data_IF_899127009170
#
_entry.id   IF_899127009170
#
_cell.length_a   1.000
_cell.length_b   1.000
_cell.length_c   1.000
_cell.angle_alpha   90.00
_cell.angle_beta   90.00
_cell.angle_gamma   90.00
#
_symmetry.space_group_name_H-M   'P 1'
#
loop_
_entity.id
_entity.type
_entity.pdbx_description
1 polymer ?
#
# COMPACT_ATOMS: atom_id res chain seq x y z
N UNK A 1 -20.00 13.75 9.07
CA UNK A 1 -18.92 13.58 8.15
C UNK A 1 -17.96 14.56 8.68
N UNK A 2 -16.80 14.16 8.45
CA UNK A 2 -15.78 15.02 9.24
C UNK A 2 -15.09 16.05 8.45
N UNK A 3 -15.12 17.03 8.86
CA UNK A 3 -14.77 18.41 7.95
C UNK A 3 -13.23 18.22 7.60
N UNK A 4 -12.72 18.52 6.17
CA UNK A 4 -11.32 17.96 6.18
C UNK A 4 -10.60 19.42 6.91
N UNK A 5 -9.38 19.19 7.77
CA UNK A 5 -8.85 20.08 8.63
C UNK A 5 -8.09 20.85 7.84
N UNK A 6 -8.22 22.21 8.12
CA UNK A 6 -7.66 23.07 6.89
C UNK A 6 -6.77 23.50 6.88
N UNK A 7 -6.08 23.63 6.01
CA UNK A 7 -4.69 23.82 5.51
C UNK A 7 -3.75 24.79 5.93
N UNK A 8 -4.48 25.43 6.83
CA UNK A 8 -3.90 26.78 7.66
C UNK A 8 -3.52 26.43 9.17
N UNK A 9 -4.06 25.49 9.72
CA UNK A 9 -4.17 24.88 10.71
C UNK A 9 -2.56 23.68 10.55
N UNK A 10 -2.99 22.81 9.08
CA UNK A 10 -0.86 22.36 8.76
C UNK A 10 0.03 22.99 8.82
N UNK A 11 -0.05 24.15 8.21
CA UNK A 11 1.19 25.26 8.21
C UNK A 11 1.12 25.92 9.94
N UNK A 12 0.39 25.86 10.66
CA UNK A 12 0.73 26.76 11.65
C UNK A 12 1.08 25.83 12.64
N UNK A 13 0.45 24.69 12.31
CA UNK A 13 0.87 23.21 13.24
C UNK A 13 2.51 23.26 12.97
N UNK A 14 3.13 23.36 11.61
CA UNK A 14 4.48 23.16 10.99
C UNK A 14 4.85 24.32 11.31
N UNK A 15 4.95 25.77 11.49
CA UNK A 15 5.59 26.90 12.10
C UNK A 15 5.46 26.69 13.69
N UNK A 16 5.36 25.78 14.01
CA UNK A 16 5.00 26.09 15.73
C UNK A 16 5.77 24.75 16.20
N UNK A 17 6.22 23.58 15.53
CA UNK A 17 7.38 22.77 15.08
C UNK A 17 8.95 23.35 15.08
N UNK A 18 8.32 24.46 13.55
CA UNK A 18 10.25 24.84 13.50
C UNK A 18 10.38 25.44 14.37
N UNK A 19 9.67 26.73 15.17
CA UNK A 19 9.99 26.97 16.27
C UNK A 19 10.25 26.64 17.99
N UNK A 20 9.60 25.30 17.79
CA UNK A 20 10.24 24.45 19.03
C UNK A 20 11.45 24.35 18.25
N UNK A 21 12.05 24.10 17.32
CA UNK A 21 13.42 23.02 17.33
C UNK A 21 14.37 24.04 17.02
N UNK A 22 14.19 25.39 16.73
CA UNK A 22 14.59 26.90 17.09
C UNK A 22 15.23 26.96 18.36
N UNK A 23 14.26 26.80 19.25
CA UNK A 23 14.34 26.81 20.96
C UNK A 23 14.75 25.68 21.51
N UNK A 24 15.85 25.41 21.16
CA UNK A 24 16.47 24.22 22.11
C UNK A 24 16.36 24.30 23.88
N UNK A 25 16.25 25.58 24.35
CA UNK A 25 15.82 25.45 25.93
C UNK A 25 14.24 25.04 26.40
N UNK A 26 13.70 25.98 25.56
CA UNK A 26 12.56 25.91 25.67
C UNK A 26 11.97 24.14 25.02
N UNK A 27 12.70 23.37 24.18
CA UNK A 27 12.54 21.66 23.88
C UNK A 27 13.08 20.74 25.12
N UNK A 28 14.50 21.44 25.66
CA UNK A 28 15.14 20.98 26.83
C UNK A 28 14.07 20.72 27.98
N UNK A 29 13.35 22.15 28.28
CA UNK A 29 12.71 22.16 29.46
C UNK A 29 11.37 21.35 29.20
N UNK A 30 10.69 21.00 28.03
CA UNK A 30 9.79 20.26 27.51
C UNK A 30 9.91 18.99 28.05
N UNK A 31 11.13 18.53 27.39
CA UNK A 31 11.73 17.17 27.75
C UNK A 31 12.19 16.38 28.88
N UNK A 32 12.59 17.49 29.76
CA UNK A 32 13.10 17.60 30.98
C UNK A 32 11.50 17.20 32.11
N UNK A 33 10.18 17.30 31.69
CA UNK A 33 9.18 17.27 32.29
C UNK A 33 8.83 15.27 31.99
N UNK A 34 9.33 14.66 31.19
CA UNK A 34 9.31 13.38 31.08
C UNK A 34 10.65 12.77 31.27
N UNK A 35 11.59 13.51 31.62
CA UNK A 35 12.86 12.67 32.45
C UNK A 35 12.41 12.85 33.99
N UNK A 36 11.26 13.64 34.58
CA UNK A 36 11.02 12.98 36.06
C UNK A 36 10.08 11.72 35.79
N UNK A 37 10.69 10.94 36.75
CA UNK A 37 9.95 9.84 37.21
C UNK A 37 8.34 9.58 36.79
N UNK A 38 7.51 9.09 36.29
CA UNK A 38 6.25 9.39 36.01
C UNK A 38 5.79 8.96 37.70
N UNK A 39 5.13 10.45 38.27
CA UNK A 39 4.38 10.63 39.97
C UNK A 39 3.40 8.76 40.01
N UNK A 40 4.24 8.24 40.86
CA UNK A 40 3.57 6.90 41.43
C UNK A 40 2.53 7.31 41.28
N UNK A 41 2.04 6.55 40.34
CA UNK A 41 0.40 6.14 40.40
C UNK A 41 -0.37 6.07 41.23
N UNK A 42 -0.69 6.55 42.09
CA UNK A 42 -1.15 6.46 43.40
C UNK A 42 -2.93 6.12 42.75
N UNK A 43 -2.77 4.49 42.80
CA UNK A 43 -3.87 3.60 42.42
C UNK A 43 -5.43 4.37 43.12
N UNK A 44 -5.84 5.44 43.06
CA UNK A 44 -7.10 5.99 43.30
C UNK A 44 -8.47 5.26 43.05
N UNK A 45 -8.16 3.79 44.23
CA UNK A 45 -9.60 2.90 43.93
C UNK A 45 -10.46 4.15 43.75
N UNK A 46 -11.27 4.73 42.98
CA UNK A 46 -12.45 5.69 42.57
C UNK A 46 -11.98 6.96 41.39
N UNK A 47 -11.61 6.89 40.39
CA UNK A 47 -11.84 7.06 39.69
C UNK A 47 -13.15 6.64 38.85
N UNK A 48 -14.28 7.53 38.80
CA UNK A 48 -15.36 6.90 37.72
C UNK A 48 -14.96 6.78 36.64
N UNK A 49 -15.45 6.21 36.15
CA UNK A 49 -15.21 4.99 34.93
C UNK A 49 -15.48 6.06 33.74
N UNK A 50 -14.49 6.61 33.06
CA UNK A 50 -13.98 7.24 31.66
C UNK A 50 -14.70 6.71 30.48
N UNK A 51 -15.79 5.93 30.95
CA UNK A 51 -17.03 5.15 30.00
C UNK A 51 -17.87 6.38 29.45
N UNK A 52 -17.13 6.87 28.01
CA UNK A 52 -17.88 7.84 27.70
C UNK A 52 -19.87 7.48 27.59
N UNK A 53 -20.71 8.06 28.15
CA UNK A 53 -21.98 7.24 27.79
C UNK A 53 -21.97 6.85 26.37
N UNK A 54 -22.16 5.54 26.47
CA UNK A 54 -22.55 4.75 25.02
C UNK A 54 -23.94 5.58 24.20
N UNK A 55 -23.71 6.07 23.22
CA UNK A 55 -25.06 6.03 22.58
C UNK A 55 -26.29 5.63 22.77
N UNK A 56 -27.46 6.55 22.47
CA UNK A 56 -28.59 5.13 23.01
C UNK A 56 -28.51 4.43 21.83
N UNK A 57 -29.50 3.17 21.97
CA UNK A 57 -28.83 1.94 20.96
C UNK A 57 -29.99 2.85 20.14
N UNK A 58 -29.65 2.69 18.29
CA UNK A 58 -30.46 3.31 17.53
C UNK A 58 -31.88 2.46 17.05
N UNK A 59 -32.94 3.89 17.23
CA UNK A 59 -33.88 2.50 16.98
C UNK A 59 -33.61 1.61 15.79
N UNK A 60 -34.44 0.73 15.80
CA UNK A 60 -34.18 -0.40 15.09
C UNK A 60 -34.90 0.04 13.46
N UNK A 61 -35.62 0.67 13.15
CA UNK A 61 -35.76 1.37 11.44
C UNK A 61 -34.26 1.86 11.27
N UNK A 62 -33.95 3.00 12.59
CA UNK A 62 -32.49 3.17 11.80
C UNK A 62 -31.43 2.54 11.93
N UNK A 63 -31.19 1.35 12.79
CA UNK A 63 -30.31 0.13 12.55
C UNK A 63 -30.47 -0.93 10.55
N UNK A 64 -31.87 -0.54 10.44
CA UNK A 64 -32.15 -1.45 9.25
C UNK A 64 -31.96 -0.16 7.92
N UNK A 65 -31.70 0.97 8.42
CA UNK A 65 -31.42 1.79 7.08
C UNK A 65 -29.72 2.23 7.15
N UNK A 66 -28.75 2.20 8.37
CA UNK A 66 -27.65 1.82 8.48
C UNK A 66 -27.26 0.69 7.69
N UNK A 67 -27.39 -0.63 7.97
CA UNK A 67 -27.21 -1.65 7.45
C UNK A 67 -27.62 -1.64 5.90
N UNK A 68 -29.01 -1.12 5.28
CA UNK A 68 -29.32 -1.05 4.00
C UNK A 68 -28.08 -0.41 3.35
N UNK A 69 -27.33 0.91 3.90
CA UNK A 69 -26.52 2.15 3.40
C UNK A 69 -25.18 1.02 3.46
N UNK A 70 -25.26 0.50 4.32
CA UNK A 70 -23.55 -0.04 4.51
C UNK A 70 -23.43 -1.00 3.43
N UNK A 71 -24.57 -1.87 3.11
CA UNK A 71 -24.60 -2.54 2.30
C UNK A 71 -24.41 -2.34 0.53
N UNK A 72 -25.21 -1.02 0.61
CA UNK A 72 -24.80 -0.17 -1.19
C UNK A 72 -23.56 0.17 -1.00
N UNK A 73 -22.63 1.07 0.08
CA UNK A 73 -21.52 1.38 0.10
C UNK A 73 -20.31 0.63 -0.36
N UNK A 74 -20.69 -0.56 0.74
CA UNK A 74 -19.70 -1.88 0.07
C UNK A 74 -19.90 -2.23 -1.17
N UNK A 75 -21.27 -3.03 -1.98
CA UNK A 75 -21.23 -3.02 -3.46
C UNK A 75 -20.51 -1.45 -3.80
N UNK A 76 -20.58 -0.29 -3.78
CA UNK A 76 -19.89 0.38 -4.79
C UNK A 76 -18.55 0.15 -4.48
N UNK A 77 -18.03 0.16 -3.57
CA UNK A 77 -17.12 0.20 -3.17
C UNK A 77 -15.92 -0.98 -4.17
N UNK A 78 -16.62 -2.45 -3.66
CA UNK A 78 -16.48 -3.65 -4.38
C UNK A 78 -16.61 -3.21 -6.00
N UNK A 79 -17.33 -2.45 -6.78
CA UNK A 79 -17.36 -2.56 -8.26
C UNK A 79 -15.74 -1.23 -8.48
N UNK A 80 -16.10 -0.31 -7.48
CA UNK A 80 -15.05 0.44 -8.05
C UNK A 80 -13.84 -0.12 -7.90
N UNK A 81 -13.50 -1.37 -6.81
CA UNK A 81 -12.05 -2.07 -6.78
C UNK A 81 -12.22 -3.11 -7.75
N UNK A 82 -13.14 -3.35 -8.98
CA UNK A 82 -12.73 -3.96 -10.27
C UNK A 82 -11.58 -3.60 -11.18
N UNK A 83 -11.04 -4.50 -11.73
CA UNK A 83 -9.91 -4.50 -12.70
C UNK A 83 -10.37 -2.95 -13.59
N UNK A 84 -11.48 -3.09 -14.27
CA UNK A 84 -12.17 -2.06 -15.56
C UNK A 84 -12.00 -0.93 -14.72
N UNK A 85 -12.65 -0.37 -13.84
CA UNK A 85 -13.04 0.85 -13.15
C UNK A 85 -11.72 1.19 -12.44
N UNK A 86 -11.03 0.76 -11.82
CA UNK A 86 -9.20 0.96 -11.39
C UNK A 86 -9.03 1.36 -12.40
N UNK A 87 -8.43 0.89 -13.87
CA UNK A 87 -7.95 1.35 -14.88
C UNK A 87 -8.47 2.54 -15.51
N UNK A 88 -10.23 2.15 -15.95
CA UNK A 88 -10.68 3.45 -16.43
C UNK A 88 -10.34 4.89 -15.26
N UNK A 89 -10.80 4.67 -14.03
CA UNK A 89 -10.60 5.77 -13.48
C UNK A 89 -9.13 6.58 -13.59
N UNK A 90 -8.16 5.31 -13.90
CA UNK A 90 -6.57 6.06 -14.35
C UNK A 90 -6.55 6.75 -15.74
N UNK A 91 -7.13 6.09 -16.18
CA UNK A 91 -7.17 6.53 -17.65
C UNK A 91 -7.68 8.06 -18.14
N UNK A 92 -8.68 8.38 -16.70
CA UNK A 92 -9.59 9.78 -17.09
C UNK A 92 -8.32 10.74 -16.09
N UNK A 93 -7.22 9.57 -14.78
CA UNK A 93 -6.02 11.15 -14.24
C UNK A 93 -5.59 11.04 -15.86
N UNK A 94 -4.73 9.99 -16.75
CA UNK A 94 -3.68 10.29 -17.23
C UNK A 94 -4.36 11.54 -18.79
N UNK A 95 -5.67 11.01 -18.90
CA UNK A 95 -6.19 11.86 -19.92
C UNK A 95 -6.41 13.74 -19.23
N UNK A 96 -6.64 13.96 -18.04
CA UNK A 96 -6.84 14.82 -17.22
C UNK A 96 -5.12 16.01 -17.06
N UNK A 97 -4.19 14.65 -17.68
CA UNK A 97 -2.93 15.21 -17.57
C UNK A 97 -2.39 15.92 -18.77
N UNK A 98 -2.51 15.09 -19.72
CA UNK A 98 -2.43 15.50 -21.24
C UNK A 98 -3.01 16.19 -21.74
N UNK A 99 -4.64 16.46 -21.29
CA UNK A 99 -5.08 17.64 -21.79
C UNK A 99 -4.79 18.94 -21.03
N UNK A 100 -4.66 18.72 -19.41
CA UNK A 100 -4.41 20.11 -18.62
C UNK A 100 -3.05 21.38 -19.58
N UNK A 101 -1.77 21.21 -20.25
CA UNK A 101 -1.03 21.92 -21.11
C UNK A 101 -2.07 22.10 -21.75
N UNK A 102 -2.94 21.68 -22.81
CA UNK A 102 -3.22 22.22 -24.09
C UNK A 102 -4.79 23.39 -23.45
N UNK A 103 -5.11 23.10 -22.27
CA UNK A 103 -6.70 23.91 -21.86
C UNK A 103 -5.45 24.70 -21.58
N UNK A 104 -4.19 25.00 -20.69
CA UNK A 104 -3.62 26.16 -20.37
C UNK A 104 -3.28 26.99 -21.09
N UNK A 105 -2.86 26.28 -22.65
CA UNK A 105 -2.17 27.11 -23.17
C UNK A 105 -3.54 27.86 -24.73
N UNK A 106 -4.79 27.49 -24.17
CA UNK A 106 -6.07 27.79 -25.33
C UNK A 106 -7.28 27.26 -24.69
N UNK A 107 -7.76 28.37 -23.23
CA UNK A 107 -9.12 28.38 -22.62
C UNK A 107 -10.73 28.21 -23.66
N UNK A 108 -10.14 29.17 -24.61
CA UNK A 108 -11.38 29.21 -25.14
C UNK A 108 -11.99 27.62 -26.21
N UNK A 109 -11.16 26.80 -26.56
CA UNK A 109 -11.47 25.62 -27.38
C UNK A 109 -12.14 25.03 -25.95
N UNK A 110 -11.95 24.99 -24.86
CA UNK A 110 -12.87 24.05 -23.70
C UNK A 110 -14.17 24.57 -23.03
N UNK A 111 -14.40 25.69 -23.60
CA UNK A 111 -15.54 26.44 -23.02
C UNK A 111 -16.93 26.37 -23.86
N UNK A 112 -17.27 25.71 -24.64
CA UNK A 112 -18.40 25.72 -25.65
C UNK A 112 -19.08 24.41 -26.59
N UNK A 113 -18.21 23.10 -26.46
CA UNK A 113 -18.54 22.03 -26.55
C UNK A 113 -17.75 20.84 -26.30
N UNK A 114 -18.10 19.72 -25.51
CA UNK A 114 -17.40 18.17 -25.38
C UNK A 114 -16.85 17.90 -26.53
N UNK A 115 -15.99 18.76 -27.03
CA UNK A 115 -15.14 17.30 -28.15
C UNK A 115 -14.52 16.56 -27.42
N UNK A 116 -15.05 15.04 -26.80
CA UNK A 116 -14.25 14.35 -27.18
C UNK A 116 -13.01 14.10 -28.18
N UNK A 117 -11.48 14.63 -27.94
CA UNK A 117 -10.63 14.20 -28.61
C UNK A 117 -10.48 12.72 -28.36
N UNK A 118 -11.02 11.55 -29.11
CA UNK A 118 -11.16 10.48 -29.27
C UNK A 118 -9.14 10.10 -29.36
N UNK A 119 -8.16 10.96 -29.56
CA UNK A 119 -6.58 10.81 -30.21
C UNK A 119 -6.49 10.61 -28.42
N UNK A 120 -6.38 11.67 -28.02
CA UNK A 120 -6.03 11.92 -26.55
C UNK A 120 -6.44 10.43 -25.78
N UNK A 121 -7.49 10.52 -25.78
CA UNK A 121 -8.03 9.08 -24.93
C UNK A 121 -7.74 7.44 -25.40
N UNK A 122 -7.20 7.63 -26.67
CA UNK A 122 -6.61 6.09 -27.00
C UNK A 122 -4.95 6.86 -26.47
N UNK A 123 -4.24 7.81 -26.73
CA UNK A 123 -2.71 8.03 -25.57
C UNK A 123 -3.38 7.42 -24.11
N UNK A 124 -3.82 7.90 -23.73
CA UNK A 124 -4.17 7.93 -22.45
C UNK A 124 -4.45 6.64 -21.64
N UNK A 125 -5.46 5.67 -22.48
CA UNK A 125 -5.35 4.49 -22.23
C UNK A 125 -4.22 3.40 -22.63
N UNK A 126 -3.22 3.82 -23.92
CA UNK A 126 -2.03 3.16 -23.99
C UNK A 126 -1.03 3.16 -22.93
N UNK A 127 -0.88 4.47 -22.97
CA UNK A 127 0.27 4.68 -21.56
C UNK A 127 -0.10 3.70 -20.32
N UNK A 128 -1.27 3.80 -19.91
CA UNK A 128 -2.05 3.16 -18.71
C UNK A 128 -1.60 1.38 -18.48
N UNK A 129 -2.36 1.25 -19.82
CA UNK A 129 -2.21 -0.36 -20.26
C UNK A 129 -0.45 -0.46 -20.06
N UNK A 130 0.36 0.27 -21.24
CA UNK A 130 1.74 -0.36 -20.69
C UNK A 130 2.03 -0.14 -19.35
N UNK A 131 1.80 0.83 -18.09
CA UNK A 131 2.19 0.94 -17.06
C UNK A 131 1.64 -0.58 -16.34
N UNK A 132 0.09 -1.35 -16.72
CA UNK A 132 0.01 -2.11 -16.07
C UNK A 132 0.88 -3.39 -16.49
N UNK A 133 1.25 -3.58 -17.80
CA UNK A 133 2.18 -4.39 -18.16
C UNK A 133 3.53 -4.09 -17.78
N UNK A 134 4.69 -3.29 -17.63
CA UNK A 134 5.30 -3.54 -16.44
C UNK A 134 5.56 -3.95 -15.44
N UNK A 135 4.11 -3.11 -14.90
CA UNK A 135 3.96 -3.80 -13.27
C UNK A 135 3.42 -5.28 -13.22
N UNK A 136 3.03 -5.65 -14.18
CA UNK A 136 3.02 -7.13 -14.49
C UNK A 136 1.54 -7.41 -13.89
N UNK A 137 0.59 -6.34 -13.67
CA UNK A 137 -0.76 -6.50 -13.13
C UNK A 137 -2.01 -6.61 -14.52
N UNK A 138 -1.36 -6.70 -16.04
CA UNK A 138 -2.25 -6.90 -16.93
C UNK A 138 -2.34 -8.06 -17.75
N UNK A 139 -3.82 -8.64 -16.97
CA UNK A 139 -3.85 -10.06 -17.51
C UNK A 139 -3.63 -10.24 -19.00
N UNK A 140 -3.02 -11.44 -19.65
CA UNK A 140 -2.77 -11.41 -21.05
C UNK A 140 -4.35 -12.22 -22.11
N UNK A 141 -5.42 -12.38 -20.64
CA UNK A 141 -6.53 -12.95 -21.32
C UNK A 141 -6.93 -11.70 -21.61
N UNK A 142 -6.94 -10.34 -20.76
CA UNK A 142 -7.95 -9.13 -21.37
C UNK A 142 -7.01 -8.50 -22.52
N UNK A 143 -8.19 -8.62 -23.81
CA UNK A 143 -7.98 -7.79 -24.67
C UNK A 143 -7.73 -6.26 -24.80
N UNK A 144 -8.67 -5.44 -25.14
CA UNK A 144 -8.05 -4.22 -25.24
C UNK A 144 -8.99 -3.69 -23.86
N UNK A 145 -9.51 -4.25 -22.87
CA UNK A 145 -10.06 -3.53 -21.87
C UNK A 145 -9.48 -5.01 -20.11
N UNK A 146 -9.40 -4.20 -19.34
CA UNK A 146 -9.20 -5.28 -18.21
C UNK A 146 -10.84 -6.14 -17.68
N UNK A 147 -11.63 -6.53 -18.52
CA UNK A 147 -12.52 -7.93 -18.20
C UNK A 147 -12.67 -8.88 -17.54
N UNK A 148 -12.71 -9.02 -16.19
CA UNK A 148 -12.71 -9.91 -15.52
C UNK A 148 -12.35 -9.93 -14.43
N UNK A 149 -12.32 -10.77 -13.49
CA UNK A 149 -11.12 -10.67 -11.88
C UNK A 149 -10.08 -10.36 -12.26
N UNK A 150 -9.46 -9.83 -11.28
CA UNK A 150 -7.45 -9.97 -10.77
C UNK A 150 -6.91 -11.21 -11.19
N UNK A 151 -5.72 -10.82 -11.47
CA UNK A 151 -5.25 -12.07 -12.03
C UNK A 151 -4.77 -13.23 -10.43
N UNK A 152 -4.39 -12.00 -9.52
CA UNK A 152 -4.55 -12.73 -8.39
C UNK A 152 -6.44 -13.77 -7.56
N UNK A 153 -7.72 -13.06 -8.18
CA UNK A 153 -8.84 -13.77 -7.72
C UNK A 153 -8.67 -14.97 -8.52
N UNK A 154 -8.26 -15.06 -9.41
CA UNK A 154 -8.33 -16.34 -10.80
C UNK A 154 -7.91 -17.95 -9.74
N UNK A 155 -8.25 -18.76 -9.58
CA UNK A 155 -8.65 -19.91 -9.28
C UNK A 155 -6.35 -20.63 -9.62
N UNK A 156 -5.80 -20.80 -8.67
CA UNK A 156 -4.59 -21.71 -9.10
C UNK A 156 -4.57 -22.87 -9.69
N UNK A 157 -4.72 -22.72 -11.00
CA UNK A 157 -5.04 -24.50 -12.03
C UNK A 157 -3.96 -25.65 -11.61
N UNK A 158 -3.45 -25.44 -10.31
CA UNK A 158 -2.36 -26.31 -9.85
C UNK A 158 -3.00 -28.07 -9.56
N UNK A 159 -3.79 -27.84 -9.89
CA UNK A 159 -4.67 -29.18 -9.24
C UNK A 159 -4.59 -30.22 -11.48
N UNK A 160 -4.79 -29.13 -11.91
CA UNK A 160 -4.85 -29.76 -13.05
C UNK A 160 -3.70 -30.73 -13.28
N UNK A 161 -2.15 -29.91 -13.66
CA UNK A 161 -1.49 -30.28 -14.28
C UNK A 161 -0.83 -31.66 -12.99
N UNK A 162 -1.11 -31.51 -11.75
CA UNK A 162 -0.92 -32.59 -10.79
C UNK A 162 -1.84 -34.23 -11.56
N UNK A 163 -3.14 -33.46 -12.06
CA UNK A 163 -3.85 -34.74 -12.01
C UNK A 163 -4.23 -35.27 -13.81
N UNK A 164 -3.73 -34.47 -14.61
CA UNK A 164 -3.84 -34.55 -16.30
C UNK A 164 -3.30 -35.44 -17.03
N UNK A 165 -2.23 -36.59 -15.71
CA UNK A 165 -2.02 -37.71 -16.44
C UNK A 165 -2.75 -38.42 -16.15
N UNK A 166 -4.42 -38.70 -15.48
CA UNK A 166 -5.58 -39.64 -15.18
C UNK A 166 -6.67 -39.69 -16.34
N UNK A 167 -6.66 -38.91 -16.85
CA UNK A 167 -8.14 -38.63 -17.61
C UNK A 167 -7.91 -38.11 -18.89
N UNK A 168 -7.89 -38.97 -20.12
CA UNK A 168 -8.33 -38.56 -21.23
C UNK A 168 -7.65 -40.02 -22.15
N UNK A 169 -8.36 -41.35 -21.89
CA UNK A 169 -8.72 -42.86 -22.62
C UNK A 169 -10.19 -42.70 -22.30
N UNK A 170 -10.63 -42.47 -23.41
CA UNK A 170 -12.07 -42.94 -23.67
C UNK A 170 -12.34 -44.09 -23.50
N UNK A 171 -13.58 -44.18 -22.86
CA UNK A 171 -13.59 -45.44 -22.58
C UNK A 171 -14.56 -46.54 -23.68
N UNK A 172 -13.51 -47.34 -24.05
CA UNK A 172 -14.28 -48.37 -24.39
C UNK A 172 -13.79 -49.50 -23.22
N UNK A 173 -15.32 -50.12 -22.37
CA UNK A 173 -15.08 -50.58 -21.01
C UNK A 173 -14.65 -52.55 -21.69
N UNK A 174 -13.00 -52.58 -21.37
CA UNK A 174 -12.61 -53.89 -21.41
C UNK A 174 -12.49 -54.19 -19.79
N UNK A 175 -13.09 -54.83 -19.42
CA UNK A 175 -13.05 -55.78 -18.09
C UNK A 175 -11.80 -56.72 -18.12
N UNK A 176 -10.72 -56.21 -17.74
CA UNK A 176 -9.62 -56.89 -17.21
C UNK A 176 -8.33 -56.42 -17.68
N UNK A 177 -7.80 -55.64 -16.34
CA UNK A 177 -6.25 -55.78 -15.84
C UNK A 177 -6.41 -55.07 -14.42
N UNK A 178 -6.18 -55.65 -12.78
CA UNK A 178 -5.81 -55.23 -11.58
C UNK A 178 -4.63 -54.58 -11.51
N UNK A 179 -4.14 -53.61 -12.47
CA UNK A 179 -2.11 -52.95 -12.23
C UNK A 179 -3.03 -51.55 -11.61
N UNK A 180 -2.52 -51.38 -10.81
CA UNK A 180 -2.73 -49.78 -10.53
C UNK A 180 -1.88 -48.67 -11.53
N UNK A 181 -1.90 -47.48 -12.38
CA UNK A 181 -1.60 -47.21 -12.84
C UNK A 181 -0.23 -46.83 -12.40
N UNK A 182 0.77 -47.20 -13.38
CA UNK A 182 2.20 -46.98 -12.37
C UNK A 182 2.62 -45.13 -12.25
N UNK A 183 2.49 -44.41 -11.36
CA UNK A 183 2.91 -43.37 -11.21
C UNK A 183 3.95 -43.41 -11.51
N UNK A 184 4.50 -42.54 -12.80
CA UNK A 184 5.80 -42.49 -13.13
C UNK A 184 6.43 -41.39 -11.99
N UNK A 185 7.36 -41.83 -11.54
CA UNK A 185 7.81 -40.59 -10.61
C UNK A 185 8.97 -39.71 -11.13
N UNK A 186 8.40 -38.56 -11.16
CA UNK A 186 8.54 -37.57 -11.78
C UNK A 186 10.04 -37.34 -11.02
N UNK A 187 11.21 -37.19 -12.02
CA UNK A 187 12.77 -36.66 -11.64
C UNK A 187 12.83 -34.91 -10.66
N UNK A 188 13.78 -35.67 -10.25
CA UNK A 188 13.81 -34.01 -9.20
C UNK A 188 14.00 -32.56 -9.88
N UNK A 189 14.67 -32.99 -10.99
CA UNK A 189 14.34 -31.66 -11.86
C UNK A 189 12.94 -31.47 -12.11
N UNK A 190 12.13 -32.18 -12.59
CA UNK A 190 10.72 -32.30 -13.27
C UNK A 190 10.10 -31.37 -12.14
N UNK A 191 10.72 -31.64 -11.06
CA UNK A 191 9.66 -31.16 -9.58
C UNK A 191 10.34 -29.71 -9.90
N UNK A 192 11.82 -29.35 -9.73
CA UNK A 192 12.06 -28.59 -9.60
C UNK A 192 11.42 -27.20 -10.64
N UNK A 193 11.58 -27.99 -12.01
CA UNK A 193 10.84 -27.14 -12.59
C UNK A 193 9.36 -26.81 -12.51
N UNK A 194 8.35 -27.80 -12.21
CA UNK A 194 7.16 -27.40 -11.90
C UNK A 194 6.76 -26.23 -10.68
N UNK A 195 8.13 -26.42 -9.46
CA UNK A 195 8.18 -25.58 -8.35
C UNK A 195 8.51 -24.20 -8.85
N UNK A 196 9.30 -24.15 -9.65
CA UNK A 196 9.88 -22.60 -10.44
C UNK A 196 8.88 -22.15 -11.33
N UNK A 197 7.89 -22.74 -12.44
CA UNK A 197 6.82 -22.20 -12.95
C UNK A 197 5.73 -22.02 -12.17
N UNK A 198 5.44 -22.51 -10.75
CA UNK A 198 4.58 -22.21 -9.88
C UNK A 198 4.64 -20.94 -9.09
N UNK A 199 5.93 -20.76 -8.86
CA UNK A 199 6.59 -19.30 -8.05
C UNK A 199 6.64 -18.16 -8.85
N UNK A 200 6.78 -18.50 -10.34
CA UNK A 200 6.90 -17.70 -11.10
C UNK A 200 4.97 -16.92 -11.24
N UNK A 201 4.34 -18.12 -11.75
CA UNK A 201 2.90 -17.55 -11.41
C UNK A 201 2.54 -17.03 -10.24
N UNK A 202 2.96 -17.00 -8.89
CA UNK A 202 2.65 -16.82 -8.10
C UNK A 202 3.24 -15.03 -7.99
N UNK A 203 4.34 -14.60 -8.15
CA UNK A 203 4.81 -14.23 -8.07
C UNK A 203 4.14 -12.80 -9.28
N UNK A 204 3.69 -13.48 -10.18
CA UNK A 204 2.93 -12.56 -11.45
C UNK A 204 1.38 -12.49 -11.02
N UNK A 205 1.26 -12.84 -10.06
CA UNK A 205 -0.49 -13.09 -9.12
C UNK A 205 -0.57 -11.98 -8.27
N UNK A 206 0.51 -12.02 -7.56
CA UNK A 206 1.02 -11.04 -6.26
C UNK A 206 0.68 -10.04 -7.05
N UNK A 207 1.30 -9.44 -8.29
CA UNK A 207 1.97 -8.19 -8.48
C UNK A 207 0.30 -6.91 -8.82
N UNK A 208 -0.90 -7.77 -8.65
CA UNK A 208 -2.21 -7.55 -8.61
C UNK A 208 -2.81 -6.97 -7.49
N UNK A 209 -2.04 -8.25 -6.84
CA UNK A 209 -2.63 -7.49 -5.03
C UNK A 209 -2.92 -5.87 -4.78
N UNK A 210 -3.65 -5.48 -4.30
CA UNK A 210 -3.81 -3.71 -3.93
C UNK A 210 -2.47 -3.13 -3.06
N UNK A 211 -1.91 -4.00 -2.16
CA UNK A 211 -1.09 -3.65 -1.54
C UNK A 211 0.40 -3.42 -2.34
N UNK A 212 0.94 -4.77 -3.20
CA UNK A 212 2.09 -4.61 -4.44
C UNK A 212 1.20 -3.39 -5.28
N UNK A 213 0.23 -3.02 -5.67
CA UNK A 213 -0.18 -1.89 -6.65
C UNK A 213 0.31 -0.88 -5.86
N UNK A 214 -0.30 -0.44 -4.42
CA UNK A 214 0.57 0.87 -3.65
C UNK A 214 1.62 0.63 -3.69
N UNK A 215 2.50 -0.25 -3.42
CA UNK A 215 3.66 0.15 -3.27
C UNK A 215 4.72 0.68 -4.19
N UNK A 216 4.48 -0.43 -5.82
CA UNK A 216 4.78 -0.31 -7.04
C UNK A 216 4.23 1.57 -7.58
N UNK A 217 2.97 1.30 -7.16
CA UNK A 217 2.73 3.44 -7.23
C UNK A 217 3.37 4.12 -7.02
N UNK A 218 3.31 3.87 -5.14
CA UNK A 218 4.58 4.65 -4.05
C UNK A 218 5.85 4.94 -5.04
N UNK A 219 6.63 3.54 -5.55
CA UNK A 219 7.89 3.75 -5.91
C UNK A 219 8.08 4.80 -7.21
N UNK A 220 7.07 4.46 -8.24
CA UNK A 220 6.94 5.33 -9.39
C UNK A 220 6.94 6.76 -8.71
N UNK A 221 5.87 7.46 -8.18
CA UNK A 221 5.95 8.56 -7.32
C UNK A 221 6.99 9.00 -6.91
N UNK A 222 7.89 8.58 -6.20
CA UNK A 222 9.52 8.76 -5.44
C UNK A 222 10.07 8.70 -7.00
N UNK A 223 10.32 8.24 -7.75
CA UNK A 223 11.24 8.45 -9.23
C UNK A 223 10.86 9.55 -9.66
N UNK A 224 10.00 9.65 -9.45
CA UNK A 224 9.12 10.77 -10.32
C UNK A 224 9.30 12.39 -9.98
N UNK A 225 9.34 12.09 -8.26
CA UNK A 225 9.60 13.40 -7.83
C UNK A 225 11.45 13.78 -7.78
N UNK A 226 12.00 12.66 -7.30
CA UNK A 226 13.42 12.92 -7.93
C UNK A 226 13.95 13.51 -9.29
N UNK A 227 13.49 12.59 -10.49
CA UNK A 227 13.33 13.52 -11.77
C UNK A 227 12.78 15.20 -11.92
N UNK A 228 11.89 15.27 -10.96
CA UNK A 228 11.87 16.64 -11.28
C UNK A 228 12.48 17.63 -10.42
N UNK A 229 12.71 17.05 -9.46
CA UNK A 229 13.76 18.08 -8.38
C UNK A 229 14.85 18.36 -8.83
N UNK A 230 15.45 17.56 -9.92
CA UNK A 230 16.57 18.24 -10.71
C UNK A 230 18.00 18.04 -9.46
N UNK A 231 17.85 16.96 -8.52
CA UNK A 231 19.24 16.87 -8.13
C UNK A 231 19.97 15.97 -9.06
N UNK A 232 20.52 16.31 -9.83
CA UNK A 232 21.56 15.81 -10.83
C UNK A 232 22.64 14.72 -9.34
N UNK A 233 22.92 13.70 -10.32
CA UNK A 233 23.42 12.78 -9.39
C UNK A 233 24.97 12.76 -8.63
N UNK A 234 25.04 14.07 -8.88
CA UNK A 234 26.07 14.53 -7.98
C UNK A 234 26.47 14.62 -6.41
N UNK A 235 26.08 13.42 -5.74
CA UNK A 235 26.39 14.20 -3.93
C UNK A 235 25.17 13.89 -3.12
N UNK A 236 24.05 13.14 -3.71
CA UNK A 236 22.77 13.06 -2.89
C UNK A 236 23.05 11.23 -1.71
N UNK A 237 24.27 11.70 -1.11
CA UNK A 237 23.97 11.02 -0.19
C UNK A 237 22.57 10.43 0.36
N UNK A 238 22.00 8.72 -0.08
CA UNK A 238 20.57 8.37 -0.28
C UNK A 238 19.88 8.88 1.07
N UNK A 239 19.37 9.52 0.85
CA UNK A 239 18.43 10.24 1.84
C UNK A 239 18.17 9.81 2.99
N UNK A 240 18.95 9.14 3.84
CA UNK A 240 19.09 8.37 4.63
C UNK A 240 17.74 7.85 5.53
N UNK A 241 17.12 7.31 5.22
CA UNK A 241 15.12 7.16 5.08
C UNK A 241 15.44 7.77 6.94
N UNK A 242 14.63 8.81 7.02
CA UNK A 242 14.41 9.78 7.99
C UNK A 242 14.40 9.08 9.51
N UNK A 243 13.27 7.75 9.15
CA UNK A 243 13.16 6.53 10.32
C UNK A 243 14.94 6.00 10.82
N UNK A 244 15.98 5.55 10.01
CA UNK A 244 16.62 5.35 10.11
C UNK A 244 17.88 6.29 10.52
N UNK A 245 17.82 7.95 10.47
CA UNK A 245 18.86 8.46 11.07
C UNK A 245 17.87 9.12 12.55
N UNK A 246 16.59 8.94 12.50
CA UNK A 246 15.80 9.29 13.88
C UNK A 246 16.59 8.02 15.17
N UNK A 247 16.94 7.03 14.17
CA UNK A 247 17.01 5.42 15.15
C UNK A 247 18.44 5.84 15.89
N UNK A 248 19.12 6.32 14.63
CA UNK A 248 20.86 6.13 14.78
C UNK A 248 21.28 7.66 15.57
N UNK A 249 20.80 8.36 15.52
CA UNK A 249 20.70 9.73 16.58
C UNK A 249 19.74 9.46 17.66
N UNK A 250 19.48 8.76 18.81
CA UNK A 250 19.21 8.32 20.12
C UNK A 250 20.60 8.47 20.96
N UNK A 251 20.73 9.45 21.32
CA UNK A 251 21.64 9.40 22.37
C UNK A 251 22.17 8.14 23.44
N UNK A 252 23.56 7.73 23.15
CA UNK A 252 23.67 6.06 23.67
C UNK A 252 24.50 6.97 25.39
N UNK A 253 23.18 7.47 26.03
CA UNK A 253 24.25 7.35 27.16
C UNK A 253 22.89 6.77 27.88
N UNK A 254 23.00 6.12 29.40
CA UNK A 254 23.80 6.06 30.57
C UNK A 254 24.03 4.16 30.73
N UNK A 255 25.26 3.88 30.56
CA UNK A 255 25.74 2.48 31.27
C UNK A 255 26.88 2.91 32.45
N UNK A 256 26.26 2.74 33.76
CA UNK A 256 25.93 2.24 34.75
C UNK A 256 27.66 3.10 35.27
N UNK A 257 27.47 4.08 36.20
CA UNK A 257 28.97 4.18 37.55
C UNK A 257 28.07 4.17 38.75
N UNK A 258 28.12 2.91 38.92
CA UNK A 258 28.45 2.64 40.45
C UNK A 258 29.46 1.96 40.72
N UNK A 259 30.21 2.71 42.09
CA UNK A 259 31.60 1.62 42.61
C UNK A 259 32.75 2.65 42.09
N UNK A 260 33.68 3.00 42.26
CA UNK A 260 34.09 3.21 43.51
C UNK A 260 34.97 4.33 44.12
N UNK A 261 34.41 5.02 45.35
CA UNK A 261 35.39 6.27 46.25
C UNK A 261 36.45 5.20 46.44
N UNK A 262 37.54 5.05 46.59
CA UNK A 262 38.71 5.06 47.31
C UNK A 262 40.07 5.88 46.89
N UNK A 263 40.83 5.59 48.19
CA UNK A 263 42.42 6.16 48.39
C UNK A 263 42.25 7.33 47.77
N UNK A 264 42.39 8.51 48.60
CA UNK A 264 43.03 9.45 49.02
C UNK A 264 44.19 9.13 50.23
N UNK A 265 45.32 9.09 50.36
CA UNK A 265 46.28 9.70 51.52
C UNK A 265 47.44 9.60 50.63
N UNK A 266 48.12 10.31 51.32
CA UNK A 266 49.33 11.11 51.42
C UNK A 266 50.43 11.29 50.77
N UNK A 267 51.39 12.31 50.25
CA UNK A 267 52.95 12.48 50.97
C UNK A 267 53.09 13.87 50.43
N UNK A 268 53.91 14.76 51.30
CA UNK A 268 55.02 15.65 51.22
C UNK A 268 54.96 17.11 50.10
#
# INVERSE_FOLDING_TARGET
MADPLPWTELLKAGRRLQALAEDSDRLNSARRRFESTPPVYRTCKSGGTTLSPSPPPPKEEQERRDRLQRGIDIGAHRHASWPRNQFEAQVTVEYDRLIGPKKAANPILCGGGFVFDDELSEDSMSIVKKQWMELGIWNSKWKSHPVGPWKHEEPLEVESELETNQTLDDGTFQLGSLQPPRQRRKSAKELQLAADRLARRRREREASRPLNQFTARLALERQRIRAESGLDEDGASDPADINTQARHNQPRSFRSSSLVFLVWTIVS
#
